data_IF_047709188813
#
_entry.id   IF_047709188813
#
_cell.length_a   1.000
_cell.length_b   1.000
_cell.length_c   1.000
_cell.angle_alpha   90.00
_cell.angle_beta   90.00
_cell.angle_gamma   90.00
#
_symmetry.space_group_name_H-M   'P 1'
#
loop_
_entity.id
_entity.type
_entity.pdbx_description
1 polymer ?
#
# COMPACT_ATOMS: atom_id res chain seq x y z
N UNK A 1 42.49 46.94 -15.97
CA UNK A 1 41.06 46.64 -15.86
C UNK A 1 40.85 45.68 -16.66
N UNK A 2 41.28 44.24 -16.54
CA UNK A 2 41.00 42.86 -17.09
C UNK A 2 41.08 41.88 -16.58
N UNK A 3 40.42 41.95 -15.48
CA UNK A 3 39.89 41.19 -14.07
C UNK A 3 38.29 41.49 -14.33
N UNK A 4 37.49 40.07 -13.83
CA UNK A 4 36.08 40.78 -13.87
C UNK A 4 35.55 39.87 -15.61
N UNK A 5 35.87 39.48 -15.94
CA UNK A 5 35.06 38.35 -17.17
C UNK A 5 35.83 37.03 -17.64
N UNK A 6 35.97 35.98 -16.12
CA UNK A 6 36.61 34.75 -16.86
C UNK A 6 35.62 33.60 -15.51
N UNK A 7 34.43 34.24 -14.62
CA UNK A 7 34.79 33.77 -13.26
C UNK A 7 32.89 33.10 -13.56
N UNK A 8 32.31 33.13 -14.64
CA UNK A 8 30.70 33.00 -14.93
C UNK A 8 30.12 31.81 -15.54
N UNK A 9 31.30 30.81 -15.75
CA UNK A 9 30.99 29.37 -16.44
C UNK A 9 30.99 28.30 -15.09
N UNK A 10 31.58 28.29 -13.90
CA UNK A 10 31.97 27.51 -12.96
C UNK A 10 30.75 27.04 -12.23
N UNK A 11 29.76 27.85 -12.53
CA UNK A 11 28.51 27.91 -12.06
C UNK A 11 27.64 27.26 -12.74
N UNK A 12 27.90 26.24 -13.37
CA UNK A 12 27.38 25.00 -13.75
C UNK A 12 27.69 24.11 -13.15
N UNK A 13 27.52 23.95 -12.00
CA UNK A 13 27.51 22.76 -11.21
C UNK A 13 26.37 22.93 -10.16
N UNK A 14 25.44 21.91 -10.18
CA UNK A 14 24.69 21.45 -9.76
C UNK A 14 22.94 21.53 -10.14
N UNK A 15 23.12 20.81 -11.28
CA UNK A 15 21.89 20.00 -11.87
C UNK A 15 21.93 18.84 -10.79
N UNK A 16 20.91 19.24 -9.75
CA UNK A 16 20.84 17.73 -9.22
C UNK A 16 20.10 16.78 -9.66
N UNK A 17 20.82 15.50 -9.91
CA UNK A 17 20.14 14.86 -9.92
C UNK A 17 19.53 13.89 -9.45
N UNK A 18 18.28 14.31 -8.83
CA UNK A 18 17.27 13.30 -8.28
C UNK A 18 17.18 12.29 -8.77
N UNK A 19 18.30 11.74 -8.12
CA UNK A 19 18.27 9.82 -8.24
C UNK A 19 17.13 9.52 -7.36
N UNK A 20 15.75 9.54 -7.80
CA UNK A 20 14.65 9.04 -7.23
C UNK A 20 15.24 7.25 -6.71
N UNK A 21 16.37 6.68 -5.83
CA UNK A 21 16.51 5.14 -5.83
C UNK A 21 15.36 4.96 -5.16
N UNK A 22 14.34 4.78 -5.52
CA UNK A 22 13.38 3.91 -5.06
C UNK A 22 14.05 2.59 -5.19
N UNK A 23 14.52 2.27 -4.40
CA UNK A 23 15.05 0.65 -3.95
C UNK A 23 14.24 -0.63 -4.29
N UNK A 24 14.70 -1.15 -5.31
CA UNK A 24 13.80 -2.66 -5.47
C UNK A 24 13.56 -2.86 -4.34
N UNK A 25 14.78 -3.14 -3.50
CA UNK A 25 15.33 -3.52 -1.99
C UNK A 25 14.47 -3.26 -1.09
N UNK A 26 13.21 -2.31 -1.11
CA UNK A 26 12.77 -2.42 0.11
C UNK A 26 11.14 -2.37 -0.22
N UNK A 27 10.76 -2.56 -1.22
CA UNK A 27 9.33 -3.10 -1.25
C UNK A 27 9.02 -4.50 -0.96
N UNK A 28 8.45 -4.76 0.56
CA UNK A 28 7.97 -6.14 0.69
C UNK A 28 6.52 -5.83 0.75
N UNK A 29 5.93 -6.78 0.37
CA UNK A 29 4.39 -7.45 0.07
C UNK A 29 4.05 -8.59 1.07
N UNK A 30 2.88 -8.80 1.40
CA UNK A 30 2.19 -9.35 2.13
C UNK A 30 2.30 -10.67 1.23
N UNK A 31 2.08 -12.11 1.79
CA UNK A 31 1.56 -13.53 1.22
C UNK A 31 1.18 -13.20 -0.27
N UNK A 32 0.81 -13.86 -1.61
CA UNK A 32 0.36 -13.91 -3.00
C UNK A 32 0.26 -12.36 -3.29
N UNK A 33 0.94 -11.23 -2.62
CA UNK A 33 1.54 -10.11 -3.53
C UNK A 33 2.66 -9.86 -4.04
N UNK A 34 3.20 -9.33 -5.54
CA UNK A 34 4.40 -9.10 -5.99
C UNK A 34 4.31 -7.71 -6.25
N UNK A 35 5.90 -7.64 -5.64
CA UNK A 35 6.21 -6.11 -6.36
C UNK A 35 5.59 -5.88 -7.53
N UNK A 36 5.60 -4.71 -7.87
CA UNK A 36 5.18 -4.55 -9.44
C UNK A 36 5.51 -2.74 -9.45
N UNK A 37 6.31 -2.29 -10.43
CA UNK A 37 6.29 -1.40 -10.75
C UNK A 37 5.64 -0.51 -11.94
N UNK A 38 4.55 0.78 -10.90
CA UNK A 38 3.56 1.51 -12.35
C UNK A 38 3.73 2.69 -12.06
N UNK A 39 4.06 3.23 -13.04
CA UNK A 39 4.78 4.95 -13.32
C UNK A 39 5.69 5.40 -12.61
N UNK A 40 6.63 4.75 -12.15
CA UNK A 40 7.55 5.06 -11.13
C UNK A 40 7.95 4.73 -10.07
N UNK A 41 6.33 4.27 -9.23
CA UNK A 41 6.18 3.84 -7.72
C UNK A 41 6.11 2.15 -7.75
N UNK A 42 6.28 1.54 -6.66
CA UNK A 42 6.53 0.34 -6.48
C UNK A 42 4.87 0.19 -5.37
N UNK A 43 4.55 -0.76 -5.86
CA UNK A 43 3.15 -1.34 -5.48
C UNK A 43 3.40 -2.79 -5.10
N UNK A 44 2.28 -3.51 -4.36
CA UNK A 44 2.37 -4.41 -3.93
C UNK A 44 0.74 -5.18 -4.79
N UNK A 45 0.83 -5.92 -6.14
CA UNK A 45 -0.21 -6.24 -6.70
C UNK A 45 0.00 -7.94 -6.33
N UNK A 46 -1.98 -7.93 -6.21
CA UNK A 46 -2.30 -9.32 -5.63
C UNK A 46 -1.96 -10.27 -6.73
N UNK A 47 -1.51 -11.82 -6.72
CA UNK A 47 -1.80 -13.09 -7.40
C UNK A 47 -3.21 -13.26 -8.45
N UNK A 48 -3.80 -13.42 -7.10
CA UNK A 48 -5.16 -13.02 -7.14
C UNK A 48 -6.09 -11.87 -7.17
N UNK A 49 -6.91 -11.60 -8.45
CA UNK A 49 -7.73 -10.41 -8.52
C UNK A 49 -7.13 -9.17 -8.77
N UNK A 50 -5.77 -8.92 -8.63
CA UNK A 50 -5.08 -7.99 -8.85
C UNK A 50 -5.27 -6.90 -8.74
N UNK A 51 -5.49 -6.94 -6.87
CA UNK A 51 -6.24 -6.10 -6.06
C UNK A 51 -4.05 -5.22 -5.66
N UNK A 52 -4.32 -3.65 -5.65
CA UNK A 52 -2.92 -3.07 -5.39
C UNK A 52 -2.62 -2.49 -3.83
N UNK A 53 -1.85 -2.92 -3.31
CA UNK A 53 -1.34 -2.36 -1.44
C UNK A 53 -0.41 -1.31 -1.85
N UNK A 54 -0.46 -0.58 -0.94
CA UNK A 54 1.42 0.02 -0.64
C UNK A 54 2.60 -1.13 -0.48
N UNK A 55 3.82 -1.18 -1.14
CA UNK A 55 4.79 -1.47 0.06
C UNK A 55 4.59 -1.35 1.23
N UNK A 56 4.89 -2.43 1.83
CA UNK A 56 5.53 -2.60 3.56
C UNK A 56 4.03 -2.00 4.54
N UNK A 57 3.29 -1.96 3.86
CA UNK A 57 1.91 -1.98 4.45
C UNK A 57 1.53 -3.30 5.87
N UNK A 58 1.09 -2.76 6.75
CA UNK A 58 1.18 -3.92 7.88
C UNK A 58 -0.49 -4.53 7.15
N UNK A 59 -0.66 -5.41 7.29
CA UNK A 59 -1.19 -6.81 6.79
C UNK A 59 -2.44 -6.74 8.02
N UNK A 60 -3.98 -6.16 7.22
CA UNK A 60 -4.98 -6.01 8.26
C UNK A 60 -5.34 -7.51 8.27
N UNK A 61 -6.72 -7.95 9.00
CA UNK A 61 -7.17 -9.31 9.66
C UNK A 61 -8.13 -9.39 8.53
N UNK A 62 -8.24 -10.78 7.85
CA UNK A 62 -8.91 -11.31 7.03
C UNK A 62 -10.50 -11.20 7.44
N UNK A 63 -11.69 -11.06 6.84
CA UNK A 63 -12.96 -10.94 7.09
C UNK A 63 -12.98 -11.99 7.39
N UNK A 64 -13.83 -12.74 8.72
CA UNK A 64 -14.20 -13.96 9.00
C UNK A 64 -15.96 -13.61 8.95
N UNK A 65 -16.80 -14.47 8.21
CA UNK A 65 -18.23 -14.05 8.09
C UNK A 65 -18.77 -15.47 8.46
N UNK A 66 -19.91 -15.75 8.95
CA UNK A 66 -20.85 -16.73 8.92
C UNK A 66 -21.65 -16.60 7.62
N UNK A 67 -22.20 -18.20 7.01
CA UNK A 67 -23.05 -18.34 5.67
C UNK A 67 -23.14 -19.11 6.24
N UNK A 68 -24.72 -19.40 6.38
CA UNK A 68 -25.41 -20.81 6.28
C UNK A 68 -24.86 -21.60 7.22
N UNK A 69 -24.61 -20.53 8.49
CA UNK A 69 -23.75 -21.68 9.46
C UNK A 69 -22.54 -22.05 9.87
N UNK A 70 -22.14 -22.05 8.46
CA UNK A 70 -20.09 -22.09 8.55
C UNK A 70 -19.91 -21.13 8.28
N UNK A 71 -18.53 -21.02 9.07
CA UNK A 71 -17.49 -19.95 9.11
C UNK A 71 -16.59 -19.94 7.73
N UNK A 72 -16.57 -18.53 6.95
CA UNK A 72 -16.06 -18.38 6.01
C UNK A 72 -14.72 -17.42 6.15
N UNK A 73 -13.55 -17.61 5.61
CA UNK A 73 -12.59 -16.17 5.51
C UNK A 73 -12.56 -15.56 4.31
N UNK A 74 -12.73 -14.24 4.22
CA UNK A 74 -12.67 -13.69 2.62
C UNK A 74 -11.16 -13.21 2.37
N UNK A 75 -10.83 -12.62 0.97
CA UNK A 75 -9.50 -12.82 0.70
C UNK A 75 -9.38 -11.09 1.25
N UNK A 76 -8.05 -10.66 1.17
CA UNK A 76 -7.74 -9.42 0.93
C UNK A 76 -8.23 -8.92 0.35
N UNK A 77 -8.48 -7.36 0.90
CA UNK A 77 -9.34 -6.44 0.08
C UNK A 77 -11.18 -6.83 -0.62
N UNK A 78 -11.56 -7.54 0.15
CA UNK A 78 -13.27 -7.90 0.00
C UNK A 78 -13.72 -6.65 0.60
N UNK A 79 -14.65 -6.25 0.24
CA UNK A 79 -14.83 -4.86 0.74
C UNK A 79 -16.05 -4.67 1.76
N UNK A 80 -16.54 -5.68 2.31
CA UNK A 80 -18.03 -5.81 3.55
C UNK A 80 -17.64 -6.30 4.64
N UNK A 81 -15.72 -6.29 5.42
CA UNK A 81 -15.93 -6.65 6.54
C UNK A 81 -16.70 -5.85 7.40
N UNK A 82 -16.99 -4.89 7.27
CA UNK A 82 -17.33 -3.75 8.67
C UNK A 82 -18.58 -3.30 8.56
N UNK A 83 -19.51 -3.78 6.93
CA UNK A 83 -21.16 -4.11 6.59
C UNK A 83 -21.70 -5.31 6.46
N UNK A 84 -22.68 -5.08 7.05
CA UNK A 84 -23.75 -5.79 6.46
C UNK A 84 -24.43 -6.04 5.22
N UNK A 85 -23.81 -7.13 4.31
CA UNK A 85 -23.96 -6.89 3.39
C UNK A 85 -25.89 -7.15 3.32
N UNK A 86 -26.80 -7.13 1.58
CA UNK A 86 -27.86 -7.54 1.18
C UNK A 86 -27.91 -9.21 1.80
N UNK A 87 -26.95 -9.52 1.36
CA UNK A 87 -27.14 -11.07 1.37
C UNK A 87 -26.95 -11.77 2.51
N UNK A 88 -26.87 -11.12 4.18
CA UNK A 88 -27.45 -11.50 5.00
C UNK A 88 -25.98 -12.13 5.79
N UNK A 89 -24.71 -11.81 5.09
CA UNK A 89 -23.43 -12.16 5.86
C UNK A 89 -23.09 -11.60 6.43
N UNK A 90 -22.73 -11.92 8.44
CA UNK A 90 -22.71 -11.54 9.19
C UNK A 90 -20.78 -11.44 9.35
N UNK A 91 -20.25 -10.51 9.09
CA UNK A 91 -18.72 -10.69 9.75
C UNK A 91 -18.50 -10.20 10.90
N UNK A 92 -17.91 -10.90 11.76
CA UNK A 92 -18.01 -11.02 13.31
C UNK A 92 -16.71 -10.86 13.36
N UNK A 93 -15.69 -10.40 13.67
CA UNK A 93 -14.44 -10.47 13.87
C UNK A 93 -13.80 -8.13 14.05
N UNK A 94 -14.89 -7.43 13.75
CA UNK A 94 -14.76 -6.14 13.57
C UNK A 94 -13.91 -5.12 15.08
N UNK A 95 -13.81 -5.96 16.45
CA UNK A 95 -12.72 -5.83 16.64
C UNK A 95 -11.04 -5.90 15.96
N UNK A 96 -10.71 -6.83 16.06
CA UNK A 96 -10.05 -6.90 15.80
C UNK A 96 -9.08 -5.96 14.37
N UNK A 97 -10.63 -6.02 13.31
CA UNK A 97 -10.33 -4.18 12.54
C UNK A 97 -10.27 -2.95 13.32
N UNK A 98 -10.99 -2.68 14.34
CA UNK A 98 -10.89 -1.50 15.07
C UNK A 98 -9.63 -1.38 15.55
N UNK A 99 -9.34 -2.55 16.65
CA UNK A 99 -7.41 -2.11 17.01
C UNK A 99 -6.49 -2.81 15.77
N UNK A 100 -6.65 -3.15 14.80
CA UNK A 100 -5.71 -2.67 13.65
C UNK A 100 -5.86 -1.35 13.11
N UNK A 101 -6.76 -0.69 12.92
CA UNK A 101 -6.95 1.23 12.57
C UNK A 101 -6.82 1.89 13.33
N UNK A 102 -6.70 1.31 14.63
CA UNK A 102 -6.25 2.34 16.34
C UNK A 102 -4.76 2.48 16.05
N UNK A 103 -4.13 1.10 15.75
CA UNK A 103 -2.62 1.37 15.52
C UNK A 103 -2.42 1.48 13.98
N UNK A 104 -3.10 1.74 12.61
CA UNK A 104 -2.63 2.12 11.50
C UNK A 104 -4.21 2.94 11.01
N UNK A 105 -3.80 4.00 11.64
CA UNK A 105 -5.08 5.33 11.18
C UNK A 105 -4.89 5.70 9.57
N UNK A 106 -3.75 5.78 9.12
CA UNK A 106 -3.56 5.87 7.90
C UNK A 106 -4.48 4.50 6.89
N UNK A 107 -4.67 3.75 7.40
CA UNK A 107 -5.34 2.34 6.85
C UNK A 107 -7.14 2.45 6.48
N UNK A 108 -7.29 3.23 7.22
CA UNK A 108 -8.49 3.61 7.30
C UNK A 108 -9.35 4.25 6.45
N UNK A 109 -9.61 3.26 5.26
CA UNK A 109 -10.90 4.05 4.34
C UNK A 109 -11.64 4.15 4.28
N UNK A 110 -12.14 5.73 4.13
CA UNK A 110 -13.77 6.22 4.76
C UNK A 110 -13.80 6.11 3.52
#
# INVERSE_FOLDING_TARGET
MKSIILFACVVALHVVSVISSDDVSTCKCWPDFEPELTKGHYHCRGLKHKRLFECNDPQPPLCKCTVNGGEITLDLGESHCLSVDDEGRRCNNHEEFDDFFARNPHMRIH
#
